data_IF_746196679955
#
_entry.id   IF_746196679955
#
_cell.length_a   1.000
_cell.length_b   1.000
_cell.length_c   1.000
_cell.angle_alpha   90.00
_cell.angle_beta   90.00
_cell.angle_gamma   90.00
#
_symmetry.space_group_name_H-M   'P 1'
#
loop_
_entity.id
_entity.type
_entity.pdbx_description
1 polymer ?
#
# COMPACT_ATOMS: atom_id res chain seq x y z
N UNK A 1 -25.18 -61.33 -1.40
CA UNK A 1 -23.82 -60.37 -1.19
C UNK A 1 -24.22 -59.11 -2.23
N UNK A 2 -24.37 -58.18 -2.10
CA UNK A 2 -24.36 -56.66 -2.63
C UNK A 2 -25.20 -55.67 -1.89
N UNK A 3 -24.19 -55.04 -1.72
CA UNK A 3 -24.56 -53.41 -1.27
C UNK A 3 -23.42 -52.67 -0.15
N UNK A 4 -22.04 -52.42 -0.93
CA UNK A 4 -21.22 -52.00 -0.47
C UNK A 4 -20.12 -50.62 -1.33
N UNK A 5 -21.01 -50.53 -2.91
CA UNK A 5 -20.01 -49.95 -3.72
C UNK A 5 -20.65 -48.55 -4.22
N UNK A 6 -21.79 -48.27 -3.74
CA UNK A 6 -22.70 -46.93 -4.27
C UNK A 6 -22.34 -45.88 -3.06
N UNK A 7 -21.82 -45.61 -2.10
CA UNK A 7 -21.85 -44.55 -1.37
C UNK A 7 -20.62 -44.05 -1.18
N UNK A 8 -19.36 -44.48 -2.05
CA UNK A 8 -18.16 -43.87 -1.68
C UNK A 8 -18.05 -42.84 -2.97
N UNK A 9 -18.69 -43.25 -4.15
CA UNK A 9 -18.59 -41.98 -5.25
C UNK A 9 -19.57 -40.98 -5.12
N UNK A 10 -20.45 -40.34 -4.26
CA UNK A 10 -21.33 -39.37 -3.71
C UNK A 10 -20.52 -38.65 -3.37
N UNK A 11 -19.32 -38.85 -1.94
CA UNK A 11 -18.66 -38.06 -1.23
C UNK A 11 -17.45 -37.92 -1.97
N UNK A 12 -17.08 -38.36 -3.24
CA UNK A 12 -15.75 -38.00 -4.30
C UNK A 12 -16.51 -36.35 -4.92
N UNK A 13 -17.63 -37.01 -5.39
CA UNK A 13 -18.31 -35.97 -6.31
C UNK A 13 -18.37 -34.23 -5.25
N UNK A 14 -18.69 -34.22 -4.21
CA UNK A 14 -18.73 -33.35 -3.32
C UNK A 14 -17.63 -32.72 -2.89
N UNK A 15 -16.00 -33.23 -2.67
CA UNK A 15 -15.21 -32.64 -2.26
C UNK A 15 -14.81 -32.02 -3.75
N UNK A 16 -14.50 -32.63 -5.00
CA UNK A 16 -14.26 -32.19 -6.11
C UNK A 16 -15.17 -30.91 -6.22
N UNK A 17 -16.00 -30.20 -6.10
CA UNK A 17 -17.11 -28.96 -6.92
C UNK A 17 -16.70 -28.47 -5.59
N UNK A 18 -16.27 -28.62 -4.29
CA UNK A 18 -15.22 -27.29 -2.85
C UNK A 18 -14.21 -27.05 -3.63
N UNK A 19 -13.30 -28.01 -4.04
CA UNK A 19 -12.06 -27.60 -4.44
C UNK A 19 -12.27 -26.58 -6.05
N UNK A 20 -13.19 -26.32 -6.46
CA UNK A 20 -13.17 -25.12 -8.14
C UNK A 20 -14.08 -23.89 -7.67
N UNK A 21 -14.29 -23.57 -6.42
CA UNK A 21 -14.48 -22.13 -5.51
C UNK A 21 -12.77 -21.34 -5.85
N UNK A 22 -13.27 -20.85 -6.59
CA UNK A 22 -11.68 -19.68 -6.84
C UNK A 22 -11.72 -19.27 -5.49
N UNK A 23 -10.89 -19.21 -4.40
CA UNK A 23 -11.00 -18.81 -3.19
C UNK A 23 -10.97 -17.40 -3.55
N UNK A 24 -11.92 -16.21 -3.27
CA UNK A 24 -12.04 -15.06 -3.72
C UNK A 24 -11.14 -14.74 -3.61
N UNK A 25 -10.58 -14.12 -4.61
CA UNK A 25 -9.13 -13.12 -4.97
C UNK A 25 -9.91 -11.79 -3.95
N UNK A 26 -10.00 -11.78 -3.18
CA UNK A 26 -9.87 -10.51 -2.25
C UNK A 26 -8.82 -9.40 -2.78
N UNK A 27 -8.81 -8.60 -2.77
CA UNK A 27 -7.17 -7.88 -2.48
C UNK A 27 -6.85 -7.98 -1.11
N UNK A 28 -5.93 -8.59 -0.58
CA UNK A 28 -5.46 -9.02 1.01
C UNK A 28 -4.82 -7.69 0.59
N UNK A 29 -5.63 -6.49 2.01
CA UNK A 29 -5.19 -5.67 2.69
C UNK A 29 -4.00 -5.95 3.54
N UNK A 30 -3.22 -5.05 3.83
CA UNK A 30 -1.85 -5.35 4.65
C UNK A 30 -1.98 -4.51 5.99
N UNK A 31 -1.36 -4.39 6.67
CA UNK A 31 -1.50 -4.50 8.46
C UNK A 31 -2.01 -2.98 8.57
N UNK A 32 -1.62 -2.02 7.50
CA UNK A 32 -1.94 -0.61 7.23
C UNK A 32 -3.35 -0.43 6.60
N UNK A 33 -4.45 -1.61 6.09
CA UNK A 33 -5.37 -0.99 5.30
C UNK A 33 -5.19 -0.55 3.69
N UNK A 34 -3.67 -0.94 3.22
CA UNK A 34 -3.49 -0.99 1.90
C UNK A 34 -3.82 -2.19 0.96
N UNK A 35 -4.42 -1.68 -0.41
CA UNK A 35 -4.47 -2.92 -0.96
C UNK A 35 -3.01 -2.93 -1.99
N UNK A 36 -3.21 -4.01 -2.70
CA UNK A 36 -1.23 -4.15 -3.68
C UNK A 36 -1.88 -3.21 -4.78
N UNK A 37 -2.74 -3.11 -5.51
CA UNK A 37 -2.99 -1.93 -6.45
C UNK A 37 -3.72 -0.47 -5.88
N UNK A 38 -3.42 0.45 -4.45
CA UNK A 38 -3.37 1.14 -4.48
C UNK A 38 -2.08 1.95 -4.60
N UNK A 39 -2.33 3.17 -4.68
CA UNK A 39 -1.54 3.81 -5.03
C UNK A 39 -1.42 5.01 -4.22
N UNK A 40 -0.16 5.59 -4.02
CA UNK A 40 -0.31 6.81 -3.50
C UNK A 40 0.41 7.66 -4.34
N UNK A 41 -0.56 9.15 -3.77
CA UNK A 41 -0.36 9.88 -5.38
C UNK A 41 -0.36 11.14 -4.67
N UNK A 42 0.50 12.20 -5.76
CA UNK A 42 0.47 13.50 -5.00
C UNK A 42 0.56 14.58 -6.44
N UNK A 43 0.40 16.31 -5.62
CA UNK A 43 0.24 16.81 -7.19
C UNK A 43 1.89 17.25 -7.42
N UNK A 44 2.41 17.00 -6.47
CA UNK A 44 4.08 18.14 -6.49
C UNK A 44 4.99 16.46 -6.44
N UNK A 45 5.61 16.87 -6.60
CA UNK A 45 6.93 16.50 -6.65
C UNK A 45 8.30 16.27 -5.11
N UNK A 46 8.67 15.52 -4.68
CA UNK A 46 8.93 15.58 -3.28
C UNK A 46 10.23 15.89 -3.35
N UNK A 47 11.03 17.13 -3.30
CA UNK A 47 12.79 17.35 -3.48
C UNK A 47 13.29 17.75 -2.54
N UNK A 48 13.52 18.73 -1.85
CA UNK A 48 13.71 19.43 -0.77
C UNK A 48 13.09 20.04 -0.04
N UNK A 49 11.39 19.78 -0.06
CA UNK A 49 10.13 20.18 1.20
C UNK A 49 10.47 18.83 2.34
N UNK A 50 10.01 19.80 3.81
CA UNK A 50 9.69 19.39 4.90
C UNK A 50 9.43 17.17 4.42
N UNK A 51 7.87 17.74 4.06
CA UNK A 51 6.96 16.91 3.76
C UNK A 51 6.26 16.91 2.73
N UNK A 52 5.36 16.31 1.70
CA UNK A 52 4.42 16.26 1.02
C UNK A 52 3.29 15.76 1.12
N UNK A 53 1.90 16.26 1.19
CA UNK A 53 0.76 15.31 1.17
C UNK A 53 0.81 14.06 0.23
N UNK A 54 0.25 12.85 0.64
CA UNK A 54 0.09 12.19 -0.49
C UNK A 54 -1.48 11.54 -0.10
N UNK A 55 -2.06 10.75 -1.70
CA UNK A 55 -3.43 10.40 -0.84
C UNK A 55 -3.56 9.00 -1.81
N UNK A 56 -4.14 8.18 -0.72
CA UNK A 56 -4.59 6.36 -1.39
C UNK A 56 -5.26 6.83 -2.94
N UNK A 57 -5.30 5.98 -3.97
CA UNK A 57 -5.80 6.30 -5.41
C UNK A 57 -5.51 5.01 -6.25
N UNK A 58 -6.63 4.59 -6.73
CA UNK A 58 -7.11 3.35 -7.94
C UNK A 58 -6.38 4.21 -9.27
N UNK A 59 -5.50 3.69 -10.12
CA UNK A 59 -5.73 3.76 -11.43
C UNK A 59 -6.23 3.48 -12.11
N UNK A 60 -6.59 4.82 -13.07
CA UNK A 60 -7.56 4.45 -14.13
C UNK A 60 -7.32 4.07 -15.61
N UNK A 61 -5.81 5.36 -15.43
CA UNK A 61 -5.19 4.91 -16.81
C UNK A 61 -3.88 4.98 -16.75
N UNK A 62 -2.98 4.09 -17.28
CA UNK A 62 -1.74 3.50 -17.05
C UNK A 62 -0.63 4.83 -17.41
N UNK A 63 0.57 5.00 -16.62
CA UNK A 63 1.37 6.00 -17.20
C UNK A 63 1.70 5.43 -18.37
N UNK A 64 2.44 6.09 -19.10
CA UNK A 64 2.87 6.28 -20.46
C UNK A 64 4.10 7.05 -21.08
N UNK A 65 5.43 6.81 -21.08
CA UNK A 65 5.85 8.44 -21.62
C UNK A 65 5.37 8.46 -22.66
N UNK A 66 4.83 7.67 -24.24
CA UNK A 66 4.36 8.23 -25.16
C UNK A 66 2.91 8.39 -25.44
N UNK A 67 2.50 7.75 -24.66
CA UNK A 67 0.64 8.03 -24.66
C UNK A 67 0.21 9.20 -23.62
N UNK A 68 0.77 9.30 -22.33
CA UNK A 68 0.48 10.57 -21.32
C UNK A 68 1.44 10.87 -21.00
N UNK A 69 2.43 11.07 -21.53
CA UNK A 69 3.76 11.80 -20.87
C UNK A 69 4.44 11.87 -20.11
N UNK A 70 4.11 10.56 -19.18
CA UNK A 70 4.79 9.90 -18.18
C UNK A 70 3.38 9.95 -16.99
N UNK A 71 2.62 10.44 -17.39
CA UNK A 71 1.27 10.69 -16.24
C UNK A 71 0.41 9.43 -16.22
N UNK A 72 0.34 8.96 -14.81
CA UNK A 72 -0.89 8.25 -14.67
C UNK A 72 -2.28 8.89 -14.62
N UNK A 73 -3.84 8.18 -14.57
CA UNK A 73 -4.66 9.13 -14.42
C UNK A 73 -5.31 7.82 -13.05
N UNK A 74 -5.34 9.03 -11.63
CA UNK A 74 -6.10 8.22 -10.77
C UNK A 74 -6.82 8.58 -9.93
N UNK A 75 -7.95 7.87 -9.64
CA UNK A 75 -9.13 8.29 -8.64
C UNK A 75 -9.00 8.11 -7.14
N UNK A 76 -8.64 9.15 -6.41
CA UNK A 76 -8.67 9.30 -5.17
C UNK A 76 -9.96 8.68 -4.30
N UNK A 77 -9.50 7.58 -2.90
CA UNK A 77 -10.33 7.05 -2.42
C UNK A 77 -11.05 7.47 -1.61
N UNK A 78 -10.53 8.48 -0.94
CA UNK A 78 -11.13 9.74 0.31
C UNK A 78 -12.02 10.46 -0.36
N UNK A 79 -12.21 11.01 -1.93
CA UNK A 79 -12.91 12.03 -2.00
C UNK A 79 -13.42 11.91 -3.62
N UNK A 80 -13.44 10.64 -4.16
CA UNK A 80 -13.45 10.31 -5.58
C UNK A 80 -12.47 11.27 -6.69
N UNK A 81 -12.17 12.28 -6.39
CA UNK A 81 -11.04 13.10 -7.47
C UNK A 81 -10.28 12.66 -8.34
N UNK A 82 -10.47 13.08 -9.06
CA UNK A 82 -9.59 12.26 -10.61
C UNK A 82 -8.43 13.32 -10.50
N UNK A 83 -6.95 12.71 -10.29
CA UNK A 83 -5.47 13.22 -10.67
C UNK A 83 -5.20 12.66 -11.69
N UNK A 84 -4.59 13.52 -12.44
CA UNK A 84 -3.34 13.30 -13.85
C UNK A 84 -1.83 13.65 -12.66
N UNK A 85 -1.35 12.53 -12.26
CA UNK A 85 0.43 13.02 -12.35
C UNK A 85 1.43 11.80 -12.64
N UNK A 86 2.60 12.41 -12.32
CA UNK A 86 3.61 11.72 -12.76
C UNK A 86 4.51 11.07 -11.00
N UNK A 87 4.06 11.78 -10.07
CA UNK A 87 3.77 11.34 -9.07
C UNK A 87 3.04 10.22 -7.66
N UNK A 88 3.38 9.35 -8.60
CA UNK A 88 2.60 7.97 -8.07
C UNK A 88 3.71 6.80 -7.52
N UNK A 89 3.35 6.10 -6.51
CA UNK A 89 4.07 4.99 -5.45
C UNK A 89 3.42 4.18 -5.35
N UNK A 90 3.89 3.00 -5.79
CA UNK A 90 3.82 1.54 -4.89
C UNK A 90 4.47 1.29 -4.04
N UNK A 91 3.14 0.80 -2.40
CA UNK A 91 4.40 0.97 -1.63
C UNK A 91 4.07 -0.84 -0.87
N UNK A 92 4.76 -1.01 0.23
CA UNK A 92 4.58 -2.08 1.21
C UNK A 92 5.27 -1.13 2.97
N UNK A 93 5.04 -1.78 3.98
CA UNK A 93 4.84 -1.48 5.19
C UNK A 93 6.49 -2.17 5.48
N UNK A 94 7.40 -1.24 5.81
CA UNK A 94 8.85 -1.25 5.65
C UNK A 94 9.75 -2.04 6.70
N UNK A 95 10.36 -2.94 6.54
CA UNK A 95 11.35 -3.94 7.57
C UNK A 95 12.72 -2.97 7.94
N UNK A 96 12.47 -3.98 8.99
CA UNK A 96 14.30 -2.77 9.86
C UNK A 96 15.43 -2.85 8.32
N UNK A 97 15.41 -3.24 7.51
CA UNK A 97 16.42 -3.29 6.00
C UNK A 97 16.28 -1.92 5.28
N UNK A 98 15.39 -1.88 5.41
CA UNK A 98 14.40 -0.68 5.00
C UNK A 98 14.80 0.56 5.15
N UNK A 99 14.38 1.00 6.90
CA UNK A 99 14.85 2.15 7.76
C UNK A 99 16.42 2.46 7.53
N UNK A 100 16.68 3.38 6.70
CA UNK A 100 17.96 4.24 6.37
C UNK A 100 17.91 5.40 6.50
N UNK A 101 18.83 6.68 6.49
CA UNK A 101 18.93 7.73 6.78
C UNK A 101 19.05 8.02 5.44
N UNK A 102 18.27 9.05 4.72
CA UNK A 102 17.89 9.20 3.29
C UNK A 102 16.59 8.20 2.40
N UNK A 103 16.43 7.18 2.82
CA UNK A 103 15.31 6.68 2.25
C UNK A 103 13.67 7.50 2.62
N UNK A 104 13.32 7.58 1.38
CA UNK A 104 11.87 8.17 1.15
C UNK A 104 10.82 7.19 1.35
N UNK A 105 10.11 7.61 3.02
CA UNK A 105 8.69 6.55 3.23
C UNK A 105 7.82 7.85 3.17
N UNK A 106 6.47 6.89 3.24
CA UNK A 106 5.13 7.09 3.33
C UNK A 106 4.54 6.54 4.82
N UNK A 107 3.62 7.53 5.69
CA UNK A 107 3.20 7.40 6.83
C UNK A 107 2.20 7.80 7.19
N UNK A 108 1.02 7.46 8.11
CA UNK A 108 -0.16 7.70 8.33
C UNK A 108 -0.02 9.19 9.28
N UNK A 109 -0.97 10.60 9.03
CA UNK A 109 -0.45 11.67 9.48
C UNK A 109 -1.67 11.39 10.81
N UNK A 110 -1.28 10.61 11.99
CA UNK A 110 -1.43 10.45 13.05
C UNK A 110 -0.43 10.25 14.17
N UNK A 111 -0.32 11.74 14.85
CA UNK A 111 0.64 11.82 15.62
C UNK A 111 0.09 11.07 17.57
N UNK A 112 0.71 10.53 18.20
CA UNK A 112 0.89 10.53 19.77
C UNK A 112 1.37 10.94 20.38
N UNK A 113 1.40 10.60 21.21
CA UNK A 113 2.64 11.09 22.51
C UNK A 113 4.03 10.33 22.05
N UNK A 114 3.75 9.00 21.79
CA UNK A 114 4.98 8.04 21.53
C UNK A 114 5.78 8.73 20.02
N UNK A 115 4.77 9.28 19.06
CA UNK A 115 5.33 9.42 17.75
C UNK A 115 3.69 9.18 16.58
N UNK A 116 4.27 9.45 15.31
CA UNK A 116 2.92 8.91 14.45
C UNK A 116 3.00 7.73 14.59
N UNK A 117 1.87 6.88 15.08
CA UNK A 117 1.68 5.62 14.59
C UNK A 117 0.93 5.25 13.24
N UNK A 118 0.82 3.71 13.39
CA UNK A 118 0.00 3.31 12.06
C UNK A 118 -1.05 3.44 11.98
N UNK A 119 -1.92 3.92 11.26
CA UNK A 119 -3.78 3.52 11.23
C UNK A 119 -4.56 2.27 11.69
N UNK A 120 -5.15 2.61 12.49
CA UNK A 120 -6.00 1.28 14.08
C UNK A 120 -7.02 0.85 12.82
N UNK A 121 -7.37 1.47 11.83
CA UNK A 121 -8.67 0.70 11.05
C UNK A 121 -8.91 1.54 9.70
N UNK A 122 -10.16 0.21 9.05
CA UNK A 122 -9.73 0.66 7.41
C UNK A 122 -10.40 1.94 7.39
N UNK A 123 -11.22 2.73 7.83
CA UNK A 123 -11.72 3.94 8.06
C UNK A 123 -11.00 4.98 8.36
N UNK A 124 -9.55 5.04 9.19
CA UNK A 124 -8.72 5.91 9.30
C UNK A 124 -7.85 5.28 8.08
N UNK A 125 -7.21 4.93 7.73
CA UNK A 125 -6.26 4.29 6.57
C UNK A 125 -6.94 5.18 4.78
N UNK A 126 -8.27 4.59 5.23
CA UNK A 126 -8.93 5.32 3.79
C UNK A 126 -9.09 6.73 3.85
N UNK A 127 -9.76 7.72 4.77
CA UNK A 127 -10.13 8.70 5.05
C UNK A 127 -9.42 9.63 5.19
N UNK A 128 -8.46 9.38 6.41
CA UNK A 128 -7.25 10.48 6.85
C UNK A 128 -6.46 10.49 5.82
N UNK A 129 -5.27 11.74 6.34
CA UNK A 129 -4.15 11.79 5.35
C UNK A 129 -2.96 11.27 5.61
N UNK A 130 -2.00 11.08 4.65
CA UNK A 130 -0.86 10.46 4.62
C UNK A 130 0.58 11.59 4.12
N UNK A 131 1.61 11.46 4.66
CA UNK A 131 2.68 12.26 3.93
C UNK A 131 3.70 11.65 4.01
N UNK A 132 4.52 11.90 2.63
CA UNK A 132 5.47 11.35 2.36
C UNK A 132 6.79 12.17 2.95
N UNK A 133 8.09 11.68 3.34
CA UNK A 133 9.28 12.43 4.31
C UNK A 133 10.50 11.94 4.25
N UNK A 134 11.53 11.91 4.35
CA UNK A 134 13.15 11.73 4.33
C UNK A 134 13.35 10.83 5.99
N UNK A 135 14.02 9.95 5.94
CA UNK A 135 14.49 9.28 7.42
C UNK A 135 15.55 10.32 7.42
N UNK A 136 15.81 11.06 8.50
CA UNK A 136 16.85 11.59 8.93
C UNK A 136 17.77 11.26 9.77
N UNK A 137 17.31 10.45 11.12
CA UNK A 137 17.63 9.77 12.07
C UNK A 137 17.22 8.69 12.30
N UNK A 138 17.69 7.62 12.79
CA UNK A 138 17.49 5.80 13.18
C UNK A 138 18.41 6.07 14.21
N UNK A 139 18.73 6.79 15.25
CA UNK A 139 19.39 6.63 16.66
C UNK A 139 18.48 5.68 17.45
N UNK A 140 17.20 6.53 17.62
CA UNK A 140 16.11 5.56 18.11
C UNK A 140 15.55 4.49 17.91
N UNK A 141 16.21 3.90 16.87
CA UNK A 141 15.63 2.41 16.09
C UNK A 141 15.38 1.74 17.17
N UNK A 142 16.27 1.46 18.08
CA UNK A 142 15.96 0.40 19.19
C UNK A 142 14.82 0.42 20.64
N UNK A 143 14.32 1.55 20.12
CA UNK A 143 12.94 2.08 20.86
C UNK A 143 11.94 2.20 19.97
N UNK A 144 12.08 1.51 18.60
CA UNK A 144 10.84 1.34 17.45
C UNK A 144 10.74 2.46 16.70
N UNK A 145 11.10 3.52 17.40
CA UNK A 145 11.53 5.24 16.44
C UNK A 145 12.21 5.40 15.50
N UNK A 146 11.63 5.71 14.53
CA UNK A 146 12.84 6.90 13.61
C UNK A 146 12.38 8.32 13.24
N UNK A 147 13.16 8.86 12.83
CA UNK A 147 12.93 10.71 12.63
C UNK A 147 12.86 10.87 11.60
N UNK A 148 12.17 11.63 10.92
CA UNK A 148 11.85 11.84 9.55
C UNK A 148 12.55 13.74 9.74
N UNK A 149 12.59 14.22 8.13
CA UNK A 149 12.25 15.82 8.08
C UNK A 149 11.21 16.46 8.23
N UNK A 150 11.94 17.57 9.16
CA UNK A 150 10.98 18.38 10.14
C UNK A 150 11.17 17.98 11.44
N UNK A 151 11.68 17.14 11.67
CA UNK A 151 12.03 16.16 13.61
C UNK A 151 11.21 15.39 13.54
N UNK A 152 9.88 14.79 12.92
CA UNK A 152 9.11 14.30 13.33
C UNK A 152 9.54 13.05 13.41
N UNK A 153 8.85 12.38 15.02
CA UNK A 153 9.26 10.94 15.09
C UNK A 153 8.41 10.11 14.84
N UNK A 154 8.24 8.84 14.16
CA UNK A 154 7.62 8.02 13.84
C UNK A 154 8.17 6.23 14.15
N UNK A 155 6.68 6.33 14.53
CA UNK A 155 7.00 4.44 15.34
C UNK A 155 7.33 3.73 13.82
N UNK A 156 7.94 2.84 13.87
CA UNK A 156 8.49 2.12 12.57
C UNK A 156 7.79 1.22 11.91
N UNK A 157 6.51 0.95 12.93
CA UNK A 157 5.72 0.24 12.17
C UNK A 157 4.63 1.03 11.60
N UNK A 158 4.88 2.01 11.97
CA UNK A 158 3.83 3.01 10.74
C UNK A 158 3.83 3.39 9.63
N UNK A 159 5.83 2.60 9.30
CA UNK A 159 6.42 3.08 8.41
C UNK A 159 6.28 2.30 6.81
N UNK A 160 5.57 2.87 5.70
CA UNK A 160 5.85 2.74 4.72
C UNK A 160 6.94 2.78 3.54
N UNK A 161 7.37 1.81 3.05
CA UNK A 161 8.84 2.50 1.85
C UNK A 161 7.93 2.10 0.10
N UNK A 162 8.53 3.23 -0.26
CA UNK A 162 8.16 3.06 -1.87
C UNK A 162 8.94 1.90 -2.61
N UNK A 163 8.20 0.90 -3.38
CA UNK A 163 8.56 0.21 -4.48
C UNK A 163 9.38 1.03 -5.91
N UNK A 164 10.46 0.66 -6.24
CA UNK A 164 11.02 0.98 -7.86
C UNK A 164 10.06 0.75 -8.38
N UNK A 165 9.86 1.94 -9.57
CA UNK A 165 9.20 1.92 -10.52
C UNK A 165 9.23 0.63 -11.84
N UNK A 166 9.76 -0.10 -11.85
CA UNK A 166 10.43 -1.29 -13.02
C UNK A 166 9.57 -2.15 -12.32
N UNK A 167 8.41 -2.67 -11.08
CA UNK A 167 7.82 -3.61 -11.43
C UNK A 167 6.44 -3.48 -11.19
N UNK A 168 5.87 -2.72 -11.86
CA UNK A 168 4.19 -2.40 -12.47
C UNK A 168 4.10 -2.69 -13.36
N UNK A 169 3.51 -4.05 -13.88
CA UNK A 169 3.27 -4.48 -15.08
C UNK A 169 1.65 -5.03 -13.83
N UNK A 170 0.64 -4.21 -13.69
CA UNK A 170 -0.83 -4.42 -13.42
C UNK A 170 -1.01 -5.83 -13.92
N UNK A 171 -1.02 -6.78 -12.98
CA UNK A 171 -1.15 -8.34 -13.03
C UNK A 171 -3.07 -7.85 -13.58
N UNK A 172 -3.01 -7.97 -15.20
CA UNK A 172 -4.46 -7.49 -15.42
C UNK A 172 -5.10 -6.79 -16.74
N UNK A 173 -3.35 -6.62 -17.78
CA UNK A 173 -3.72 -6.28 -19.04
C UNK A 173 -3.94 -7.21 -19.81
N UNK A 174 -5.13 -7.63 -19.81
CA UNK A 174 -5.39 -8.78 -21.18
C UNK A 174 -6.47 -8.62 -21.70
#
# INVERSE_FOLDING_TARGET
MKKQYRLTKAVATLIFFLSLFPLALFAEEDAHYIQPDDFFVSREEYKDQTYINVYIAKELTPASPTKTKGEGEFLQVTDGKKLWTKNFYLTRIATDKDLKIGTNVIMFDMGTEDGYRPPQSKDEARTGNWFLAKITDVSDMFKGIITVSGGYKIQKEAVRVILPKATVTPKGGK
#
